data_IF_183874246054
#
_entry.id   IF_183874246054
#
_cell.length_a   1.000
_cell.length_b   1.000
_cell.length_c   1.000
_cell.angle_alpha   90.00
_cell.angle_beta   90.00
_cell.angle_gamma   90.00
#
_symmetry.space_group_name_H-M   'P 1'
#
loop_
_entity.id
_entity.type
_entity.pdbx_description
1 polymer ?
#
# COMPACT_ATOMS: atom_id res chain seq x y z
N UNK A 1 1.97 22.01 -0.50
CA UNK A 1 0.86 21.71 -1.93
C UNK A 1 0.00 21.48 -1.28
N UNK A 2 -1.54 21.75 -2.19
CA UNK A 2 -2.95 22.00 -2.08
C UNK A 2 -3.55 20.82 -2.72
N UNK A 3 -3.73 19.82 -2.26
CA UNK A 3 -4.26 18.83 -3.34
C UNK A 3 -6.08 19.06 -3.68
N UNK A 4 -6.71 18.99 -4.71
CA UNK A 4 -7.65 18.67 -4.97
C UNK A 4 -8.21 17.93 -4.48
N UNK A 5 -9.89 17.88 -3.98
CA UNK A 5 -10.11 16.44 -3.12
C UNK A 5 -11.52 16.41 -3.17
N UNK A 6 -11.85 14.94 -3.68
CA UNK A 6 -13.23 14.49 -4.04
C UNK A 6 -14.19 13.86 -3.25
N UNK A 7 -15.48 14.04 -2.52
CA UNK A 7 -15.81 13.50 -1.65
C UNK A 7 -16.25 11.91 -2.23
N UNK A 8 -15.75 10.65 -1.52
CA UNK A 8 -16.29 9.52 -1.69
C UNK A 8 -16.74 8.45 -0.59
N UNK A 9 -18.04 8.29 -0.21
CA UNK A 9 -18.58 7.86 0.45
C UNK A 9 -18.60 8.40 1.74
N UNK A 10 -18.82 9.86 1.72
CA UNK A 10 -18.67 11.08 2.81
C UNK A 10 -17.44 11.51 3.19
N UNK A 11 -15.86 10.59 2.51
CA UNK A 11 -14.52 10.77 2.90
C UNK A 11 -14.37 11.98 2.00
N UNK A 12 -13.33 12.59 2.17
CA UNK A 12 -12.71 13.82 1.39
C UNK A 12 -11.34 12.95 1.04
N UNK A 13 -11.16 12.90 -0.59
CA UNK A 13 -10.10 11.91 -1.08
C UNK A 13 -9.38 13.28 -1.80
N UNK A 14 -7.88 12.60 -1.38
CA UNK A 14 -7.07 13.50 -2.20
C UNK A 14 -7.23 13.08 -3.75
N UNK A 15 -6.87 14.16 -4.57
CA UNK A 15 -6.49 13.54 -6.00
C UNK A 15 -5.05 14.39 -6.32
N UNK A 16 -4.42 13.51 -7.01
CA UNK A 16 -3.24 14.32 -7.62
C UNK A 16 -3.17 15.34 -8.98
N UNK A 17 -2.47 15.88 -9.29
CA UNK A 17 -2.57 16.66 -10.74
C UNK A 17 -3.05 15.82 -11.71
N UNK A 18 -2.64 14.30 -12.13
CA UNK A 18 -2.97 13.61 -13.22
C UNK A 18 -4.49 12.93 -12.99
N UNK A 19 -4.86 13.35 -11.89
CA UNK A 19 -6.24 12.56 -11.48
C UNK A 19 -6.25 11.35 -10.79
N UNK A 20 -5.08 11.24 -10.57
CA UNK A 20 -4.60 9.96 -9.38
C UNK A 20 -5.57 10.27 -7.58
N UNK A 21 -6.20 9.12 -7.22
CA UNK A 21 -6.44 9.01 -6.04
C UNK A 21 -5.85 8.88 -4.86
N UNK A 22 -5.72 8.93 -4.00
CA UNK A 22 -5.09 8.65 -2.77
C UNK A 22 -5.47 7.45 -2.52
N UNK A 23 -4.27 5.96 -2.32
CA UNK A 23 -4.89 4.90 -1.65
C UNK A 23 -5.20 5.16 -0.10
N UNK A 24 -4.37 5.99 0.32
CA UNK A 24 -4.64 6.08 1.80
C UNK A 24 -6.07 6.47 2.34
N UNK A 25 -6.70 7.47 1.33
CA UNK A 25 -7.65 7.92 1.32
C UNK A 25 -9.26 7.25 1.20
N UNK A 26 -8.87 6.60 -0.44
CA UNK A 26 -9.54 5.82 -0.73
C UNK A 26 -9.84 4.15 0.72
N UNK A 27 -8.93 4.00 0.82
CA UNK A 27 -9.06 3.01 2.14
C UNK A 27 -10.00 3.26 3.10
N UNK A 28 -9.55 4.52 3.56
CA UNK A 28 -9.98 5.20 4.60
C UNK A 28 -12.13 5.41 4.32
N UNK A 29 -12.13 5.68 3.12
CA UNK A 29 -13.56 5.79 2.31
C UNK A 29 -14.42 4.41 2.59
N UNK A 30 -13.55 3.21 1.84
CA UNK A 30 -13.69 2.28 2.05
C UNK A 30 -14.17 1.46 4.01
N UNK A 31 -13.56 1.41 4.72
CA UNK A 31 -13.34 1.82 5.80
C UNK A 31 -15.02 2.31 6.51
N UNK A 32 -14.91 3.36 5.91
CA UNK A 32 -16.08 4.46 6.48
C UNK A 32 -17.38 3.33 6.09
N UNK A 33 -17.41 2.96 4.76
CA UNK A 33 -18.67 2.36 4.19
C UNK A 33 -18.81 0.62 4.53
N UNK A 34 -17.55 0.06 5.34
CA UNK A 34 -17.80 -1.06 5.99
C UNK A 34 -17.16 -2.45 4.92
N UNK A 35 -16.76 -1.92 3.71
CA UNK A 35 -15.82 -2.83 2.81
C UNK A 35 -14.65 -2.73 3.33
N UNK A 36 -14.07 -2.34 4.13
CA UNK A 36 -12.76 -2.58 4.46
C UNK A 36 -12.69 -2.64 5.62
N UNK A 37 -11.25 -3.43 6.35
CA UNK A 37 -10.81 -2.77 7.49
C UNK A 37 -9.68 -2.48 7.87
N UNK A 38 -9.09 -1.62 8.95
CA UNK A 38 -7.93 -1.05 9.21
C UNK A 38 -6.28 -1.87 8.91
N UNK A 39 -6.89 -3.24 8.87
CA UNK A 39 -5.65 -4.25 9.16
C UNK A 39 -5.19 -4.48 7.33
N UNK A 40 -6.39 -3.69 6.64
CA UNK A 40 -5.84 -3.87 4.86
C UNK A 40 -5.54 -2.73 4.92
N UNK A 41 -4.87 -1.79 5.80
CA UNK A 41 -4.66 -0.12 5.15
C UNK A 41 -2.77 -0.59 4.55
N UNK A 42 -2.82 0.00 3.61
CA UNK A 42 -1.84 -0.36 2.76
C UNK A 42 -0.43 -0.06 3.00
N UNK A 43 -0.21 1.20 4.30
CA UNK A 43 0.96 1.04 5.25
C UNK A 43 1.36 -0.50 6.05
N UNK A 44 0.22 -1.17 6.03
CA UNK A 44 -0.17 -2.49 6.69
C UNK A 44 0.82 -3.47 5.81
N UNK A 45 0.60 -3.40 4.50
CA UNK A 45 0.78 -4.67 3.83
C UNK A 45 2.54 -5.01 4.08
N UNK A 46 3.60 -4.60 3.81
CA UNK A 46 5.02 -4.56 3.92
C UNK A 46 4.85 -5.01 5.81
N UNK A 47 4.22 -4.89 6.90
CA UNK A 47 4.07 -4.98 7.90
C UNK A 47 3.96 -6.72 8.49
N UNK A 48 2.78 -7.03 7.14
CA UNK A 48 3.00 -8.63 7.61
C UNK A 48 4.13 -9.56 7.59
N UNK A 49 3.80 -10.61 8.35
CA UNK A 49 5.16 -11.61 8.87
C UNK A 49 5.28 -12.30 7.45
N UNK A 50 4.19 -12.51 6.53
CA UNK A 50 4.63 -13.11 5.76
C UNK A 50 4.53 -12.62 4.50
N UNK A 51 4.83 -11.27 4.36
CA UNK A 51 5.13 -10.49 2.82
C UNK A 51 6.94 -10.26 3.38
N UNK A 52 6.79 -10.08 4.75
CA UNK A 52 8.96 -9.79 5.28
C UNK A 52 9.61 -10.93 4.79
N UNK A 53 9.11 -11.96 5.34
CA UNK A 53 9.70 -13.89 4.91
C UNK A 53 9.83 -13.71 3.57
N UNK A 54 8.49 -13.18 2.57
CA UNK A 54 8.77 -13.33 1.46
C UNK A 54 9.88 -12.76 1.02
N UNK A 55 10.27 -11.49 1.15
CA UNK A 55 11.07 -10.44 0.03
C UNK A 55 12.20 -11.14 0.84
N UNK A 56 12.48 -11.25 2.50
CA UNK A 56 13.97 -11.53 2.84
C UNK A 56 14.30 -13.50 1.90
N UNK A 57 13.41 -13.62 1.24
CA UNK A 57 13.51 -15.36 0.75
C UNK A 57 14.13 -14.89 -0.50
N UNK A 58 13.60 -13.99 -1.35
CA UNK A 58 14.09 -13.37 -2.92
C UNK A 58 15.46 -12.55 -2.35
N UNK A 59 15.97 -11.64 -1.23
CA UNK A 59 17.21 -11.57 -1.45
C UNK A 59 18.30 -12.08 -0.95
N UNK A 60 17.71 -13.11 -0.31
CA UNK A 60 18.73 -14.34 -0.22
C UNK A 60 19.04 -15.33 -0.98
N UNK A 61 17.92 -15.29 -1.86
CA UNK A 61 18.27 -16.46 -3.36
C UNK A 61 19.18 -15.54 -4.39
N UNK A 62 18.64 -14.67 -4.12
CA UNK A 62 19.63 -13.32 -5.19
C UNK A 62 21.12 -13.13 -4.60
N UNK A 63 21.26 -13.26 -3.32
CA UNK A 63 23.04 -13.16 -3.18
C UNK A 63 23.48 -14.06 -3.55
N UNK A 64 22.89 -15.71 -3.39
CA UNK A 64 23.55 -16.72 -3.83
C UNK A 64 24.04 -16.83 -4.80
N UNK A 65 22.48 -16.76 -5.76
CA UNK A 65 23.38 -16.66 -7.29
C UNK A 65 24.17 -15.61 -7.40
N UNK A 66 24.41 -14.85 -7.05
CA UNK A 66 25.94 -13.81 -7.02
C UNK A 66 26.92 -15.00 -6.56
N UNK A 67 27.14 -14.78 -5.83
CA UNK A 67 28.35 -15.71 -4.99
C UNK A 67 28.38 -17.04 -5.98
N UNK A 68 27.54 -17.94 -6.49
CA UNK A 68 27.78 -18.80 -7.23
C UNK A 68 28.30 -18.83 -8.40
N UNK A 69 28.44 -17.35 -9.14
CA UNK A 69 28.91 -16.69 -10.55
C UNK A 69 30.40 -16.44 -10.24
N UNK A 70 31.19 -16.29 -9.16
CA UNK A 70 32.41 -15.88 -8.37
C UNK A 70 33.38 -17.35 -8.97
#
# INVERSE_FOLDING_TARGET
>A
MTYPTVVVNGVSVRVDSDGQYSLNDLHAAAVAKGEATESQRPGEFLKSKQIRRFCSGIERCDKNRIDQNR
#
